data_IF_111329565738
#
_entry.id   IF_111329565738
#
_cell.length_a   1.000
_cell.length_b   1.000
_cell.length_c   1.000
_cell.angle_alpha   90.00
_cell.angle_beta   90.00
_cell.angle_gamma   90.00
#
_symmetry.space_group_name_H-M   'P 1'
#
loop_
_entity.id
_entity.type
_entity.pdbx_description
1 polymer ?
#
# COMPACT_ATOMS: atom_id res chain seq x y z
N UNK A 1 16.35 -21.85 -11.01
CA UNK A 1 15.80 -21.15 -11.57
C UNK A 1 17.57 -20.77 -12.16
N UNK A 2 16.88 -20.55 -13.64
CA UNK A 2 18.51 -19.87 -14.12
C UNK A 2 18.48 -18.17 -13.67
N UNK A 3 19.56 -17.69 -13.71
CA UNK A 3 19.93 -16.35 -13.57
C UNK A 3 18.95 -15.14 -14.69
N UNK A 4 18.81 -15.94 -15.98
CA UNK A 4 18.89 -15.28 -16.56
C UNK A 4 17.29 -14.72 -16.27
N UNK A 5 16.48 -15.98 -15.87
CA UNK A 5 14.81 -15.89 -15.73
C UNK A 5 14.42 -14.77 -14.81
N UNK A 6 15.02 -14.81 -13.63
CA UNK A 6 15.07 -13.65 -12.47
C UNK A 6 15.71 -12.24 -12.87
N UNK A 7 16.65 -12.24 -14.21
CA UNK A 7 16.76 -11.12 -14.60
C UNK A 7 15.43 -10.28 -15.72
N UNK A 8 15.14 -11.12 -16.03
CA UNK A 8 13.92 -11.07 -16.98
C UNK A 8 12.31 -10.37 -16.21
N UNK A 9 12.45 -11.03 -15.26
CA UNK A 9 11.26 -11.03 -13.97
C UNK A 9 11.47 -9.39 -13.56
N UNK A 10 12.49 -8.93 -13.34
CA UNK A 10 13.10 -8.24 -12.73
C UNK A 10 12.80 -6.62 -13.44
N UNK A 11 13.14 -7.01 -14.77
CA UNK A 11 12.80 -5.80 -15.95
C UNK A 11 11.54 -5.55 -16.34
N UNK A 12 11.18 -6.67 -15.81
CA UNK A 12 9.37 -6.48 -15.99
C UNK A 12 8.52 -5.77 -15.16
N UNK A 13 9.24 -6.38 -13.45
CA UNK A 13 8.72 -5.68 -12.70
C UNK A 13 9.04 -3.89 -12.52
N UNK A 14 10.58 -3.71 -12.82
CA UNK A 14 10.75 -2.09 -13.11
C UNK A 14 10.00 -1.40 -14.46
N UNK A 15 9.71 -1.76 -15.05
CA UNK A 15 8.96 -1.64 -16.34
C UNK A 15 7.55 -1.32 -15.69
N UNK A 16 6.88 -1.81 -14.87
CA UNK A 16 6.06 -1.79 -14.30
C UNK A 16 5.87 -1.08 -13.20
N UNK A 17 6.62 -0.70 -12.67
CA UNK A 17 6.56 0.34 -11.42
C UNK A 17 6.47 1.63 -12.54
N UNK A 18 7.43 1.56 -13.26
CA UNK A 18 7.19 2.99 -14.19
C UNK A 18 5.49 3.33 -15.11
N UNK A 19 4.95 2.84 -14.66
CA UNK A 19 3.63 2.39 -15.75
C UNK A 19 2.83 2.44 -13.85
N UNK A 20 3.08 2.82 -12.92
CA UNK A 20 2.22 3.13 -11.87
C UNK A 20 1.58 1.44 -11.18
N UNK A 21 1.99 0.56 -12.10
CA UNK A 21 0.77 -0.73 -11.60
C UNK A 21 1.72 -1.56 -10.63
N UNK A 22 2.31 -0.89 -9.35
CA UNK A 22 3.23 -1.73 -8.38
C UNK A 22 2.40 -2.53 -8.08
N UNK A 23 0.71 -2.73 -7.99
CA UNK A 23 0.69 -4.25 -7.35
C UNK A 23 1.10 -5.29 -8.39
N UNK A 24 1.24 -5.52 -10.28
CA UNK A 24 1.60 -6.01 -10.78
C UNK A 24 3.22 -6.25 -10.42
N UNK A 25 3.83 -5.14 -10.08
CA UNK A 25 5.26 -5.29 -10.49
C UNK A 25 5.88 -6.56 -9.23
N UNK A 26 4.48 -6.06 -8.11
CA UNK A 26 5.08 -6.62 -6.89
C UNK A 26 4.99 -8.49 -7.22
N UNK A 27 3.98 -8.60 -7.54
CA UNK A 27 3.77 -10.17 -8.28
C UNK A 27 4.98 -10.66 -8.68
N UNK A 28 5.41 -10.00 -10.08
CA UNK A 28 6.71 -10.68 -10.43
C UNK A 28 8.08 -10.69 -9.67
N UNK A 29 7.96 -10.15 -8.50
CA UNK A 29 9.17 -9.76 -7.38
C UNK A 29 9.00 -11.18 -6.22
N UNK A 30 7.81 -11.45 -6.05
CA UNK A 30 7.47 -12.48 -5.56
C UNK A 30 7.87 -13.77 -6.32
N UNK A 31 7.67 -13.56 -7.63
CA UNK A 31 8.16 -14.73 -8.80
C UNK A 31 9.52 -14.69 -9.13
N UNK A 32 9.93 -13.38 -8.99
CA UNK A 32 11.73 -13.53 -8.73
C UNK A 32 12.53 -14.10 -7.41
N UNK A 33 11.30 -14.52 -6.05
CA UNK A 33 11.93 -14.50 -5.18
C UNK A 33 12.74 -13.62 -3.65
N UNK A 34 12.15 -12.01 -4.69
CA UNK A 34 12.50 -10.90 -3.91
C UNK A 34 11.09 -10.10 -2.89
N UNK A 35 10.81 -11.16 -2.20
CA UNK A 35 9.69 -11.10 -1.21
C UNK A 35 9.88 -9.59 -0.58
N UNK A 36 10.75 -9.41 -0.55
CA UNK A 36 11.00 -8.15 0.17
C UNK A 36 10.89 -6.69 -0.55
N UNK A 37 11.23 -7.01 -1.61
CA UNK A 37 11.17 -5.48 -2.81
C UNK A 37 9.86 -5.79 -3.10
N UNK A 38 9.14 -7.14 -3.32
CA UNK A 38 7.04 -7.07 -3.21
C UNK A 38 6.93 -6.60 -2.24
N UNK A 39 6.91 -6.40 -1.01
CA UNK A 39 6.36 -5.77 0.19
C UNK A 39 6.58 -4.02 0.03
N UNK A 40 7.91 -3.81 -0.47
CA UNK A 40 8.16 -2.50 -0.78
C UNK A 40 7.31 -1.90 -1.92
N UNK A 41 7.31 -2.62 -2.57
CA UNK A 41 6.16 -2.39 -4.25
C UNK A 41 4.94 -2.34 -3.67
N UNK A 42 4.09 -3.21 -2.80
CA UNK A 42 2.90 -3.27 -1.99
C UNK A 42 2.94 -2.13 -1.11
N UNK A 43 3.18 -1.91 -0.81
CA UNK A 43 3.45 -0.14 0.44
C UNK A 43 3.20 0.74 -0.61
N UNK A 44 4.17 1.01 -2.05
CA UNK A 44 3.97 2.28 -2.65
C UNK A 44 2.55 2.37 -3.41
N UNK A 45 2.29 1.02 -3.13
CA UNK A 45 0.74 0.74 -3.91
C UNK A 45 -0.40 1.32 -2.96
N UNK A 46 -0.32 1.81 -1.52
CA UNK A 46 -1.09 1.71 -0.61
C UNK A 46 -1.74 0.21 -0.68
N UNK A 47 -1.12 -0.66 -0.85
CA UNK A 47 -1.56 -1.74 -0.56
C UNK A 47 -1.10 -2.21 0.80
N UNK A 48 -1.16 -1.63 2.02
CA UNK A 48 -0.54 -1.67 2.94
C UNK A 48 -1.16 -3.49 3.59
N UNK A 49 -1.97 -3.51 3.37
CA UNK A 49 -2.17 -5.03 4.20
C UNK A 49 -1.48 -6.25 3.52
N UNK A 50 -1.58 -6.12 2.09
CA UNK A 50 -0.17 -7.34 1.57
C UNK A 50 1.05 -7.16 1.72
N UNK A 51 1.63 -5.86 2.23
CA UNK A 51 2.71 -5.83 2.65
C UNK A 51 3.08 -6.15 4.07
N UNK A 52 2.17 -5.76 4.88
CA UNK A 52 2.30 -6.20 6.33
C UNK A 52 2.13 -8.19 5.97
N UNK A 53 1.53 -8.26 5.67
CA UNK A 53 1.30 -10.29 5.61
C UNK A 53 3.00 -10.65 4.67
N UNK A 54 3.62 -9.64 3.84
CA UNK A 54 4.50 -10.68 3.58
C UNK A 54 5.75 -9.75 4.27
N UNK A 55 6.13 -9.05 5.34
CA UNK A 55 6.88 -8.47 6.44
C UNK A 55 6.61 -9.63 7.15
N UNK A 56 5.68 -9.64 7.71
CA UNK A 56 5.22 -10.75 8.65
C UNK A 56 6.07 -12.06 8.55
N UNK A 57 5.58 -12.54 7.28
CA UNK A 57 6.42 -14.12 7.03
C UNK A 57 7.84 -13.71 6.96
N UNK A 58 8.18 -12.56 6.39
CA UNK A 58 9.60 -12.70 6.41
C UNK A 58 10.30 -12.28 7.91
N UNK A 59 9.85 -12.31 8.74
CA UNK A 59 10.54 -11.99 10.23
C UNK A 59 10.53 -10.30 10.57
N UNK A 60 9.57 -9.83 9.77
CA UNK A 60 10.28 -7.94 9.81
C UNK A 60 9.15 -7.19 10.21
N UNK A 61 9.02 -7.54 11.53
CA UNK A 61 8.54 -6.96 12.70
C UNK A 61 8.00 -5.49 12.43
N UNK A 62 9.36 -4.97 12.77
CA UNK A 62 9.25 -3.31 12.17
C UNK A 62 8.32 -3.16 11.38
N UNK A 63 9.28 -3.37 9.69
CA UNK A 63 8.24 -2.92 8.61
C UNK A 63 6.73 -3.32 8.85
N UNK A 64 6.51 -4.62 9.17
CA UNK A 64 4.91 -4.93 9.31
C UNK A 64 3.93 -3.98 10.18
N UNK A 65 4.83 -3.31 11.47
CA UNK A 65 4.11 -2.19 12.13
C UNK A 65 3.84 -1.46 11.45
N UNK A 66 5.08 -0.48 10.82
CA UNK A 66 5.28 0.78 10.05
C UNK A 66 3.93 0.47 9.19
N UNK A 67 3.91 -0.40 8.13
CA UNK A 67 2.65 -0.84 7.24
C UNK A 67 1.16 -0.74 8.33
N UNK A 68 1.38 -1.73 9.19
CA UNK A 68 -0.37 -1.74 9.72
C UNK A 68 -0.68 -0.14 10.54
N UNK A 69 0.34 0.95 10.59
CA UNK A 69 0.43 2.35 10.87
C UNK A 69 -0.03 2.89 9.85
N UNK A 70 0.56 3.01 8.33
CA UNK A 70 0.11 3.17 7.67
C UNK A 70 -1.15 3.36 6.97
N UNK A 71 -1.77 1.76 7.10
CA UNK A 71 -2.99 1.02 6.29
C UNK A 71 -4.13 2.35 7.65
N UNK A 72 -3.85 2.06 8.80
CA UNK A 72 -4.40 3.07 9.93
C UNK A 72 -4.96 4.25 9.66
N UNK A 73 -3.40 4.85 9.32
CA UNK A 73 -3.68 6.68 9.19
C UNK A 73 -4.83 6.63 7.97
N UNK A 74 -3.64 5.72 6.50
CA UNK A 74 -4.49 6.17 5.72
C UNK A 74 -5.90 6.20 5.87
N UNK A 75 -6.79 4.97 6.37
CA UNK A 75 -8.49 4.83 6.52
C UNK A 75 -8.38 5.99 7.60
N UNK A 76 -8.01 6.84 8.48
CA UNK A 76 -8.65 7.37 9.95
C UNK A 76 -8.95 8.63 9.01
N UNK A 77 -7.85 9.13 7.67
CA UNK A 77 -8.48 10.52 6.88
C UNK A 77 -9.45 10.60 6.15
N UNK A 78 -10.22 8.74 6.02
CA UNK A 78 -11.26 9.10 5.24
C UNK A 78 -12.40 8.82 6.16
N UNK A 79 -11.81 8.73 7.84
CA UNK A 79 -13.44 8.66 8.07
C UNK A 79 -13.57 11.06 8.95
N UNK A 80 -12.47 11.34 9.15
CA UNK A 80 -12.05 12.67 9.74
C UNK A 80 -12.93 13.76 8.74
N UNK A 81 -13.00 13.26 7.19
CA UNK A 81 -13.63 14.32 6.06
C UNK A 81 -15.11 14.05 6.21
N UNK A 82 -15.96 13.14 6.24
CA UNK A 82 -17.11 13.15 5.82
C UNK A 82 -17.60 13.48 7.77
N UNK A 83 -17.73 13.23 8.75
CA UNK A 83 -18.18 13.63 9.80
C UNK A 83 -17.38 15.10 10.05
N UNK A 84 -16.38 15.98 9.83
CA UNK A 84 -16.50 17.44 9.44
C UNK A 84 -17.54 18.13 8.68
N UNK A 85 -17.44 17.59 7.49
CA UNK A 85 -18.63 18.10 6.33
C UNK A 85 -19.98 18.20 7.43
N UNK A 86 -20.42 16.92 7.96
CA UNK A 86 -21.97 16.60 8.33
C UNK A 86 -22.04 17.68 10.00
N UNK A 87 -20.96 18.30 10.15
CA UNK A 87 -20.84 18.68 11.31
C UNK A 87 -21.31 20.15 11.17
N UNK A 88 -21.07 20.87 9.86
CA UNK A 88 -20.57 22.16 9.68
C UNK A 88 -22.45 22.60 8.92
N UNK A 89 -22.64 21.42 7.94
CA UNK A 89 -24.40 21.62 7.38
C UNK A 89 -25.25 21.54 8.58
N UNK A 90 -25.39 20.97 10.00
CA UNK A 90 -26.07 21.02 10.90
C UNK A 90 -26.04 22.79 11.70
N UNK A 91 -25.16 23.46 12.11
CA UNK A 91 -25.08 24.84 12.31
C UNK A 91 -25.95 25.73 11.71
N UNK A 92 -25.83 25.56 10.30
CA UNK A 92 -26.27 26.57 9.21
C UNK A 92 -28.21 26.41 9.45
N UNK A 93 -28.89 25.63 9.65
CA UNK A 93 -30.10 25.86 10.77
C UNK A 93 -30.50 25.98 11.82
N UNK A 94 -29.95 27.46 12.41
CA UNK A 94 -30.03 27.98 13.46
C UNK A 94 -30.21 29.66 13.02
N UNK A 95 -30.60 30.12 11.87
CA UNK A 95 -31.02 31.52 11.33
C UNK A 95 -32.93 31.59 11.69
N UNK A 96 -33.18 32.27 12.62
CA UNK A 96 -34.46 32.27 12.29
C UNK A 96 -34.73 34.19 11.71
N UNK A 97 -35.07 33.85 10.52
CA UNK A 97 -36.24 35.65 10.28
C UNK A 97 -37.09 35.43 11.19
#
# INVERSE_FOLDING_TARGET
MGDQEIGRLLARAKSLESKQLFVKAADYYIKAGMEYEAAAAFEKAAAYGKAEALFRKLGKDDDAMRCKEKREKSSSDAGKTWQDLQSEFQQDKGNPY
#
